data_IF_432488596782
#
_entry.id   IF_432488596782
#
_cell.length_a   1.000
_cell.length_b   1.000
_cell.length_c   1.000
_cell.angle_alpha   90.00
_cell.angle_beta   90.00
_cell.angle_gamma   90.00
#
_symmetry.space_group_name_H-M   'P 1'
#
loop_
_entity.id
_entity.type
_entity.pdbx_description
1 polymer ?
#
# COMPACT_ATOMS: atom_id res chain seq x y z
N UNK A 1 -11.72 19.78 9.90
CA UNK A 1 -10.88 18.78 10.70
C UNK A 1 -9.58 19.07 9.92
N UNK A 2 -8.72 20.02 10.36
CA UNK A 2 -7.17 19.81 9.28
C UNK A 2 -7.06 18.35 9.70
N UNK A 3 -7.03 17.27 8.73
CA UNK A 3 -6.34 16.47 8.18
C UNK A 3 -4.54 16.50 7.78
N UNK A 4 -3.82 16.28 8.60
CA UNK A 4 -2.43 16.03 8.48
C UNK A 4 -2.25 14.97 7.46
N UNK A 5 -2.07 15.26 6.01
CA UNK A 5 -2.20 14.84 5.23
C UNK A 5 -0.38 14.81 4.53
N UNK A 6 -0.53 13.44 5.10
CA UNK A 6 0.94 12.52 5.09
C UNK A 6 1.11 12.06 3.68
N UNK A 7 2.43 12.44 3.33
CA UNK A 7 2.60 11.68 2.00
C UNK A 7 3.89 10.19 2.52
N UNK A 8 2.75 9.31 2.18
CA UNK A 8 3.54 7.71 2.49
C UNK A 8 4.06 7.52 1.35
N UNK A 9 5.66 6.69 1.45
CA UNK A 9 6.58 6.37 0.63
C UNK A 9 6.21 5.02 0.69
N UNK A 10 5.93 4.02 -0.13
CA UNK A 10 6.02 2.62 0.08
C UNK A 10 6.97 1.57 -0.83
N UNK A 11 8.01 1.14 -0.10
CA UNK A 11 8.78 0.58 -1.10
C UNK A 11 8.85 -1.19 -1.12
N UNK A 12 8.42 -1.64 -3.22
CA UNK A 12 8.28 -2.83 -2.50
C UNK A 12 9.37 -3.58 -3.56
N UNK A 13 10.50 -3.20 -3.08
CA UNK A 13 11.77 -3.53 -3.20
C UNK A 13 12.42 -4.53 -1.60
N UNK A 14 13.10 -5.63 -1.93
CA UNK A 14 14.11 -6.02 -1.06
C UNK A 14 15.18 -5.39 -0.48
N UNK A 15 15.88 -4.69 -1.55
CA UNK A 15 17.07 -3.86 -1.39
C UNK A 15 16.78 -2.59 -1.21
N UNK A 16 17.24 -2.79 0.37
CA UNK A 16 17.05 -1.08 0.99
C UNK A 16 17.99 0.22 0.87
N UNK A 17 19.27 -0.60 0.24
CA UNK A 17 20.01 0.11 -0.51
C UNK A 17 19.73 0.87 -2.25
N UNK A 18 19.27 -0.29 -2.66
CA UNK A 18 18.26 0.05 -4.18
C UNK A 18 17.96 1.31 -4.45
N UNK A 19 18.10 1.29 -6.01
CA UNK A 19 17.40 2.67 -6.60
C UNK A 19 15.95 2.40 -6.29
N UNK A 20 15.06 1.82 -6.49
CA UNK A 20 13.50 1.82 -5.93
C UNK A 20 13.78 2.33 -4.46
N UNK A 21 14.13 2.38 -3.88
CA UNK A 21 14.20 2.97 -2.44
C UNK A 21 15.05 4.81 -2.66
N UNK A 22 15.63 4.96 -3.48
CA UNK A 22 16.57 6.06 -3.47
C UNK A 22 15.32 6.15 -4.45
N UNK A 23 14.63 6.27 -5.09
CA UNK A 23 13.75 7.02 -5.98
C UNK A 23 12.19 7.45 -5.10
N UNK A 24 11.91 6.30 -4.29
CA UNK A 24 11.08 6.91 -3.18
C UNK A 24 11.27 8.04 -2.69
N UNK A 25 12.18 8.09 -1.99
CA UNK A 25 13.37 8.66 -0.54
C UNK A 25 13.29 9.94 -1.57
N UNK A 26 13.92 10.22 -2.86
CA UNK A 26 13.81 11.40 -3.77
C UNK A 26 12.50 12.39 -3.78
N UNK A 27 11.16 11.28 -4.52
CA UNK A 27 10.15 12.00 -4.22
C UNK A 27 9.44 12.51 -2.74
N UNK A 28 9.59 11.48 -1.50
CA UNK A 28 9.30 11.98 -0.12
C UNK A 28 10.18 13.35 -0.04
N UNK A 29 11.37 13.11 -0.32
CA UNK A 29 11.83 14.56 -0.38
C UNK A 29 11.38 15.98 -0.44
N UNK A 30 11.48 15.54 -1.93
CA UNK A 30 10.79 16.85 -2.63
C UNK A 30 9.37 17.01 -1.76
N UNK A 31 8.35 16.48 -1.29
CA UNK A 31 6.97 16.78 -0.41
C UNK A 31 7.50 17.36 0.74
N UNK A 32 8.79 16.82 1.06
CA UNK A 32 8.67 17.51 2.66
C UNK A 32 9.43 19.00 2.24
N UNK A 33 10.10 19.06 1.34
CA UNK A 33 10.91 20.66 1.36
C UNK A 33 9.47 21.56 0.85
N UNK A 34 8.41 20.74 0.34
CA UNK A 34 7.22 21.53 -0.42
C UNK A 34 6.30 21.91 1.92
N UNK A 35 6.89 21.59 2.54
CA UNK A 35 6.11 21.58 4.10
C UNK A 35 5.12 20.22 4.12
N UNK A 36 4.93 19.47 3.54
CA UNK A 36 3.93 18.01 4.16
C UNK A 36 4.99 17.16 4.59
N UNK A 37 4.11 16.67 5.71
CA UNK A 37 4.76 15.65 6.46
C UNK A 37 4.92 14.39 5.60
N UNK A 38 6.26 13.50 5.73
CA UNK A 38 6.42 12.45 4.97
C UNK A 38 6.77 11.00 5.64
N UNK A 39 6.17 9.94 5.67
CA UNK A 39 6.54 8.30 6.11
C UNK A 39 6.41 7.37 5.07
N UNK A 40 7.97 6.84 5.53
CA UNK A 40 8.84 5.24 4.65
C UNK A 40 8.30 4.40 4.74
N UNK A 41 7.69 3.13 4.11
CA UNK A 41 7.32 2.27 5.12
C UNK A 41 8.42 0.93 4.04
N UNK A 42 8.70 0.31 4.54
CA UNK A 42 9.52 -0.94 3.46
C UNK A 42 8.83 -2.12 3.42
N UNK A 43 8.20 -2.98 2.55
CA UNK A 43 7.12 -3.63 2.38
C UNK A 43 7.76 -4.57 2.80
N UNK A 44 8.97 -4.83 2.39
CA UNK A 44 10.02 -6.34 3.21
C UNK A 44 9.80 -6.57 4.60
N UNK A 45 9.19 -5.52 5.45
CA UNK A 45 9.49 -5.55 7.04
C UNK A 45 7.40 -6.11 7.15
N UNK A 46 6.80 -5.86 6.26
CA UNK A 46 5.42 -6.11 6.08
C UNK A 46 4.77 -7.12 4.62
N UNK A 47 5.11 -8.31 4.83
CA UNK A 47 4.54 -9.09 3.46
C UNK A 47 3.33 -9.38 3.52
N UNK A 48 2.58 -9.23 2.54
CA UNK A 48 1.00 -9.26 2.43
C UNK A 48 0.94 -11.03 2.11
N UNK A 49 0.30 -11.70 3.13
CA UNK A 49 0.01 -13.00 2.33
C UNK A 49 -0.74 -13.10 1.15
N UNK A 50 -0.59 -14.16 0.61
CA UNK A 50 -1.66 -14.51 -1.05
C UNK A 50 -2.84 -14.46 -0.38
N UNK A 51 -3.91 -14.33 -1.26
CA UNK A 51 -5.04 -14.33 -1.35
C UNK A 51 -5.39 -16.13 -1.23
N UNK A 52 -6.55 -16.61 -0.35
CA UNK A 52 -6.68 -17.40 -0.27
C UNK A 52 -8.01 -18.10 -0.89
N UNK A 53 -8.63 -17.10 -1.46
CA UNK A 53 -10.04 -17.37 -2.13
C UNK A 53 -10.95 -17.73 -1.45
N UNK A 54 -11.31 -17.06 -0.27
CA UNK A 54 -12.41 -17.65 0.42
C UNK A 54 -13.85 -17.55 0.17
N UNK A 55 -14.58 -18.68 0.28
CA UNK A 55 -15.68 -18.33 -0.44
C UNK A 55 -16.40 -18.39 1.10
N UNK A 56 -18.07 -16.89 0.72
CA UNK A 56 -18.29 -16.82 -0.10
C UNK A 56 -18.03 -15.31 -0.38
N UNK A 57 -16.28 -15.21 -0.52
CA UNK A 57 -15.92 -13.94 -0.61
C UNK A 57 -17.07 -12.82 0.49
N UNK A 58 -16.42 -12.98 1.76
CA UNK A 58 -16.61 -12.65 2.93
C UNK A 58 -15.85 -10.76 2.75
N UNK A 59 -14.92 -10.46 1.65
CA UNK A 59 -14.19 -8.77 1.76
C UNK A 59 -15.06 -8.49 1.03
N UNK A 60 -16.23 -8.76 0.09
CA UNK A 60 -17.16 -8.18 -0.85
C UNK A 60 -17.79 -7.12 0.18
N UNK A 61 -18.61 -7.94 1.00
CA UNK A 61 -19.78 -7.65 1.67
C UNK A 61 -19.21 -6.83 3.40
N UNK A 62 -18.51 -7.41 3.86
CA UNK A 62 -18.06 -7.19 5.06
C UNK A 62 -16.47 -5.91 5.36
N UNK A 63 -16.23 -6.12 4.51
CA UNK A 63 -14.74 -4.99 3.83
C UNK A 63 -13.64 -5.53 4.98
N UNK A 64 -13.97 -6.76 5.09
CA UNK A 64 -12.86 -7.76 5.75
C UNK A 64 -12.94 -8.35 5.39
N UNK A 65 -10.85 -9.31 5.57
CA UNK A 65 -10.48 -11.21 5.12
C UNK A 65 -11.35 -11.33 5.99
N UNK A 66 -11.52 -12.90 5.68
CA UNK A 66 -11.83 -14.35 6.61
C UNK A 66 -10.45 -14.61 7.55
N UNK A 67 -9.07 -14.21 6.43
CA UNK A 67 -8.10 -14.95 7.42
C UNK A 67 -7.10 -13.32 7.59
N UNK A 68 -6.93 -13.62 8.58
CA UNK A 68 -6.07 -12.35 9.40
C UNK A 68 -4.81 -12.18 9.00
N UNK A 69 -3.84 -10.91 8.47
CA UNK A 69 -3.10 -10.50 7.93
C UNK A 69 -2.84 -9.41 8.30
N UNK A 70 -1.86 -9.60 9.44
CA UNK A 70 -1.12 -8.29 10.24
C UNK A 70 -0.61 -6.77 9.19
N UNK A 71 0.14 -7.55 7.96
CA UNK A 71 1.00 -7.07 7.44
C UNK A 71 -0.22 -5.85 6.89
N UNK A 72 -0.98 -7.08 5.87
CA UNK A 72 -2.19 -6.28 5.06
C UNK A 72 -2.86 -5.22 6.07
N UNK A 73 -3.42 -5.39 7.04
CA UNK A 73 -4.19 -4.92 8.09
C UNK A 73 -3.52 -2.81 8.42
N UNK A 74 -2.30 -3.37 8.28
CA UNK A 74 -1.17 -1.94 8.70
C UNK A 74 -0.90 -1.28 7.57
N UNK A 75 -0.63 -2.19 6.40
CA UNK A 75 -0.26 -1.33 5.26
C UNK A 75 -1.27 -0.08 4.47
N UNK A 76 -2.86 -1.29 4.77
CA UNK A 76 -3.93 -1.19 4.11
C UNK A 76 -4.78 0.24 5.07
N UNK A 77 -3.96 0.58 6.58
CA UNK A 77 -4.59 1.63 7.44
C UNK A 77 -3.67 2.85 6.94
N UNK A 78 -2.23 2.70 7.07
CA UNK A 78 -1.38 4.04 6.65
C UNK A 78 -1.82 3.78 4.95
N UNK A 79 -2.43 3.34 4.05
CA UNK A 79 -2.87 4.08 2.67
C UNK A 79 -4.46 4.52 2.89
N UNK A 80 -5.45 4.58 3.19
CA UNK A 80 -6.36 4.75 3.87
C UNK A 80 -6.42 6.52 4.69
N UNK A 81 -5.30 6.64 5.74
CA UNK A 81 -4.80 7.76 6.44
C UNK A 81 -3.93 8.72 5.28
N UNK A 82 -3.30 8.24 4.68
CA UNK A 82 -2.54 9.15 3.50
C UNK A 82 -3.20 9.81 2.93
N UNK A 83 -2.68 11.01 2.50
CA UNK A 83 -2.93 12.22 1.63
C UNK A 83 -2.27 11.85 0.14
N UNK A 84 -1.59 11.05 0.02
CA UNK A 84 -0.60 10.67 -1.32
C UNK A 84 0.19 9.68 -0.75
N UNK A 85 0.17 8.95 -2.24
CA UNK A 85 0.85 7.24 -1.97
C UNK A 85 1.80 7.90 -3.10
N UNK A 86 3.21 7.11 -2.74
CA UNK A 86 4.36 7.44 -3.48
C UNK A 86 4.58 5.73 -3.37
N UNK A 87 4.39 4.61 -4.43
CA UNK A 87 4.49 3.75 -4.48
C UNK A 87 5.36 3.31 -5.41
N UNK A 88 6.87 2.73 -4.87
CA UNK A 88 8.11 2.25 -5.74
C UNK A 88 8.11 1.07 -5.80
N UNK A 89 7.94 0.05 -7.01
CA UNK A 89 8.68 -1.40 -7.31
C UNK A 89 9.70 -1.03 -8.27
N UNK A 90 10.62 -2.64 -7.88
CA UNK A 90 11.46 -2.78 -9.27
C UNK A 90 10.51 -3.18 -10.44
N UNK A 91 11.19 -3.40 -11.43
CA UNK A 91 10.49 -4.24 -12.50
C UNK A 91 11.24 -5.61 -12.39
N UNK A 92 10.36 -6.79 -11.91
CA UNK A 92 11.25 -8.12 -11.97
C UNK A 92 10.48 -8.80 -13.31
N UNK A 93 10.97 -9.41 -14.14
CA UNK A 93 10.73 -9.89 -15.14
C UNK A 93 9.11 -9.87 -15.58
N UNK A 94 9.35 -8.34 -16.28
CA UNK A 94 8.78 -7.32 -16.64
C UNK A 94 7.31 -7.09 -16.05
N UNK A 95 7.13 -7.38 -14.56
CA UNK A 95 6.09 -7.05 -13.56
C UNK A 95 6.97 -6.32 -12.38
N UNK A 96 5.66 -6.14 -11.74
CA UNK A 96 6.14 -5.61 -10.12
C UNK A 96 6.43 -6.60 -9.27
N UNK A 97 6.96 -6.09 -7.93
CA UNK A 97 7.78 -7.13 -6.92
C UNK A 97 6.32 -8.26 -6.15
N UNK A 98 6.93 -9.34 -6.28
CA UNK A 98 5.00 -10.07 -5.75
C UNK A 98 4.96 -9.29 -4.38
N UNK A 99 5.23 -9.20 -3.71
CA UNK A 99 5.38 -8.23 -2.82
C UNK A 99 3.80 -7.09 -3.04
N UNK A 100 4.37 -6.19 -3.57
CA UNK A 100 3.46 -5.77 -4.30
C UNK A 100 2.24 -5.99 -5.00
N UNK A 101 2.24 -6.93 -5.53
CA UNK A 101 1.07 -8.17 -6.24
C UNK A 101 0.26 -7.87 -5.38
N UNK A 102 1.08 -8.65 -4.01
CA UNK A 102 0.30 -9.70 -3.33
C UNK A 102 -0.75 -8.30 -2.48
N UNK A 103 -0.57 -7.06 -2.17
CA UNK A 103 -0.87 -5.96 -1.29
C UNK A 103 -1.87 -5.99 -2.79
N UNK A 104 -1.71 -5.13 -3.49
CA UNK A 104 -2.84 -4.90 -4.72
C UNK A 104 -3.88 -5.65 -4.68
N UNK A 105 -3.53 -6.96 -5.14
CA UNK A 105 -4.97 -8.23 -5.25
C UNK A 105 -5.30 -8.14 -4.17
N UNK A 106 -5.03 -7.58 -2.36
CA UNK A 106 -6.01 -7.66 -1.68
C UNK A 106 -6.58 -5.82 -1.18
N UNK A 107 -6.42 -5.13 -2.17
CA UNK A 107 -7.07 -4.01 -1.88
C UNK A 107 -8.16 -3.71 -2.52
N UNK A 108 -8.91 -4.67 -3.49
CA UNK A 108 -10.35 -4.61 -3.45
C UNK A 108 -11.01 -4.12 -2.62
N UNK A 109 -10.52 -4.87 -1.11
CA UNK A 109 -11.29 -4.06 0.39
C UNK A 109 -11.03 -2.95 0.42
N UNK A 110 -10.44 -2.00 0.27
CA UNK A 110 -9.71 -0.93 0.47
C UNK A 110 -10.50 0.11 -0.20
N UNK A 111 -10.67 -0.41 -1.73
CA UNK A 111 -12.00 0.29 -2.60
C UNK A 111 -13.17 0.33 -2.05
N UNK A 112 -13.96 -0.90 -1.42
CA UNK A 112 -14.77 -0.94 -0.56
C UNK A 112 -15.05 0.39 0.76
N UNK A 113 -13.89 0.68 1.51
CA UNK A 113 -14.28 1.39 2.56
C UNK A 113 -14.10 3.03 2.03
N UNK A 114 -13.09 2.93 0.73
CA UNK A 114 -12.91 4.67 0.38
C UNK A 114 -13.55 5.30 -0.18
N UNK A 115 -14.68 4.00 -0.99
CA UNK A 115 -15.78 5.04 -2.04
C UNK A 115 -16.98 3.58 -1.59
N UNK A 116 -17.74 4.27 -2.00
CA UNK A 116 -19.69 3.65 -1.84
C UNK A 116 -19.33 3.18 -3.16
N UNK A 117 -19.74 1.74 -3.51
CA UNK A 117 -19.83 1.39 -4.74
C UNK A 117 -21.16 2.29 -6.43
N UNK A 118 -21.26 3.57 -5.99
CA UNK A 118 -21.55 4.05 -6.99
C UNK A 118 -20.65 4.03 -8.31
N UNK A 119 -21.14 3.06 -9.28
CA UNK A 119 -20.57 3.06 -10.48
C UNK A 119 -19.63 2.36 -10.83
N UNK A 120 -19.74 0.72 -10.05
CA UNK A 120 -19.31 -0.81 -10.53
C UNK A 120 -20.65 -1.55 -10.90
#
# INVERSE_FOLDING_TARGET
MGTNQIVLGLVGSPNRAGRTNQLVMAALEGANRAGVDTELIQMADHVVAACKDCLPWVCLTKQKCTFEDDAFEFLSQKVLNCGALVLGTPVYWWETSGMVKYFILKMFRVFARSAPLQGL
#
